data_IF_927868488435
#
_entry.id   IF_927868488435
#
_cell.length_a   1.000
_cell.length_b   1.000
_cell.length_c   1.000
_cell.angle_alpha   90.00
_cell.angle_beta   90.00
_cell.angle_gamma   90.00
#
_symmetry.space_group_name_H-M   'P 1'
#
loop_
_entity.id
_entity.type
_entity.pdbx_description
1 polymer ?
#
# COMPACT_ATOMS: atom_id res chain seq x y z
N UNK A 1 35.15 11.45 38.59
CA UNK A 1 34.35 12.03 38.19
C UNK A 1 34.22 12.27 36.81
N UNK A 2 35.16 12.05 36.18
CA UNK A 2 34.90 12.06 34.16
C UNK A 2 34.72 11.26 33.29
N UNK A 3 34.71 9.97 33.99
CA UNK A 3 34.36 8.41 33.50
C UNK A 3 32.96 8.53 33.16
N UNK A 4 31.87 8.80 34.01
CA UNK A 4 30.32 8.39 34.20
C UNK A 4 30.02 9.33 33.32
N UNK A 5 30.40 10.49 32.71
CA UNK A 5 29.83 11.43 31.86
C UNK A 5 29.91 10.78 30.66
N UNK A 6 30.80 10.01 30.23
CA UNK A 6 31.34 9.44 28.77
C UNK A 6 30.62 8.33 28.78
N UNK A 7 30.41 7.27 29.68
CA UNK A 7 29.70 6.26 29.64
C UNK A 7 27.87 6.66 28.93
N UNK A 8 27.74 7.88 29.67
CA UNK A 8 26.54 8.42 29.35
C UNK A 8 26.19 9.14 28.31
N UNK A 9 26.93 9.50 27.64
CA UNK A 9 27.00 10.01 26.48
C UNK A 9 27.31 8.93 25.77
N UNK A 10 27.65 7.68 25.84
CA UNK A 10 27.90 6.61 25.16
C UNK A 10 26.68 5.97 24.81
N UNK A 11 26.13 5.98 25.72
CA UNK A 11 24.77 5.09 26.11
C UNK A 11 23.67 6.10 25.42
N UNK A 12 23.53 7.48 25.26
CA UNK A 12 22.82 8.36 24.47
C UNK A 12 23.21 8.27 23.02
N UNK A 13 23.98 8.44 22.49
CA UNK A 13 24.71 8.32 21.29
C UNK A 13 23.79 6.98 20.79
N UNK A 14 23.72 5.67 21.37
CA UNK A 14 23.69 4.64 20.90
C UNK A 14 21.97 4.46 20.64
N UNK A 15 21.65 4.95 21.81
CA UNK A 15 19.94 5.26 22.02
C UNK A 15 19.36 6.31 20.76
N UNK A 16 19.99 7.46 20.64
CA UNK A 16 19.58 8.09 19.44
C UNK A 16 19.21 7.86 17.85
N UNK A 17 20.72 6.90 17.81
CA UNK A 17 21.32 5.84 16.63
C UNK A 17 20.16 5.20 16.42
N UNK A 18 19.48 4.09 17.58
CA UNK A 18 18.22 3.19 17.12
C UNK A 18 17.32 4.03 17.15
N UNK A 19 16.76 5.33 17.77
CA UNK A 19 15.76 6.02 16.91
C UNK A 19 15.80 6.35 15.76
N UNK A 20 16.75 6.78 15.03
CA UNK A 20 17.25 7.29 13.99
C UNK A 20 16.50 6.60 13.04
N UNK A 21 17.16 4.93 13.42
CA UNK A 21 16.76 3.91 12.24
C UNK A 21 15.54 3.49 12.39
N UNK A 22 14.77 3.17 13.67
CA UNK A 22 13.24 3.10 13.38
C UNK A 22 12.64 3.87 13.12
N UNK A 23 12.84 5.50 13.26
CA UNK A 23 11.71 6.14 11.97
C UNK A 23 11.88 6.01 10.63
N UNK A 24 13.40 6.23 10.39
CA UNK A 24 13.83 5.54 8.89
C UNK A 24 12.72 4.41 8.27
N UNK A 25 12.60 3.39 9.02
CA UNK A 25 11.76 2.50 9.12
C UNK A 25 10.53 2.87 8.68
N UNK A 26 9.88 3.12 9.57
CA UNK A 26 8.55 3.38 9.94
C UNK A 26 7.89 4.89 8.40
N UNK A 27 9.32 5.71 8.51
CA UNK A 27 8.85 6.71 7.49
C UNK A 27 8.77 5.84 5.65
N UNK A 28 9.34 4.75 5.70
CA UNK A 28 9.61 3.80 4.45
C UNK A 28 8.29 3.13 4.03
N UNK A 29 8.03 2.78 5.42
CA UNK A 29 6.73 1.49 5.51
C UNK A 29 5.57 3.01 5.05
N UNK A 30 5.04 3.68 5.69
CA UNK A 30 4.20 5.06 5.09
C UNK A 30 4.29 5.38 4.02
N UNK A 31 5.99 5.52 3.40
CA UNK A 31 5.65 5.89 1.74
C UNK A 31 5.05 4.91 1.00
N UNK A 32 5.48 3.38 1.10
CA UNK A 32 4.99 2.49 0.52
C UNK A 32 3.73 2.69 0.77
N UNK A 33 3.39 2.34 2.08
CA UNK A 33 1.60 2.04 1.77
C UNK A 33 1.21 3.59 1.06
N UNK A 34 1.35 4.62 1.14
CA UNK A 34 0.63 5.79 0.47
C UNK A 34 0.87 5.60 -1.19
N UNK A 35 2.22 5.07 -1.56
CA UNK A 35 2.04 4.60 -3.10
C UNK A 35 0.94 3.45 -3.67
N UNK A 36 0.85 2.88 -2.25
CA UNK A 36 -0.53 1.51 -2.68
C UNK A 36 -1.54 1.97 -2.55
N UNK A 37 -2.15 2.78 -1.66
CA UNK A 37 -3.51 3.52 -1.75
C UNK A 37 -3.94 4.26 -3.13
N UNK A 38 -2.51 5.40 -3.58
CA UNK A 38 -2.62 5.82 -4.25
C UNK A 38 -2.72 4.94 -5.32
N UNK A 39 -2.03 4.05 -5.91
CA UNK A 39 -2.59 3.07 -6.95
C UNK A 39 -3.86 2.81 -6.84
N UNK A 40 -4.59 1.98 -5.37
CA UNK A 40 -5.88 1.06 -5.41
C UNK A 40 -6.70 2.52 -5.72
N UNK A 41 -6.60 3.83 -5.40
CA UNK A 41 -7.45 5.15 -5.55
C UNK A 41 -7.86 5.02 -7.37
N UNK A 42 -6.96 5.13 -7.69
CA UNK A 42 -6.83 5.14 -9.65
C UNK A 42 -7.46 4.09 -9.96
N UNK A 43 -7.66 3.05 -9.59
CA UNK A 43 -8.27 1.66 -10.07
C UNK A 43 -9.77 2.35 -9.65
N UNK A 44 -10.28 2.48 -8.55
CA UNK A 44 -11.69 2.64 -8.45
C UNK A 44 -12.46 3.85 -9.31
N UNK A 45 -11.22 4.69 -9.72
CA UNK A 45 -11.65 5.55 -10.68
C UNK A 45 -11.79 5.29 -11.83
N UNK A 46 -11.01 4.14 -12.08
CA UNK A 46 -11.26 3.45 -13.30
C UNK A 46 -12.73 2.87 -13.58
N UNK A 47 -12.94 2.06 -12.41
CA UNK A 47 -14.14 1.43 -12.07
C UNK A 47 -15.26 2.45 -12.35
N UNK A 48 -14.92 3.30 -11.40
CA UNK A 48 -16.11 4.68 -11.38
C UNK A 48 -16.92 4.42 -13.03
N UNK A 49 -15.58 5.31 -13.81
CA UNK A 49 -16.09 5.31 -15.11
C UNK A 49 -16.54 4.05 -16.00
N UNK A 50 -16.07 3.21 -15.59
CA UNK A 50 -16.95 1.86 -16.51
C UNK A 50 -17.90 1.44 -16.01
N UNK A 51 -18.64 1.57 -14.44
CA UNK A 51 -19.89 1.65 -14.09
C UNK A 51 -20.81 2.68 -14.73
N UNK A 52 -20.25 3.96 -14.64
CA UNK A 52 -21.00 4.81 -15.62
C UNK A 52 -21.20 5.08 -17.16
N UNK A 53 -20.09 4.24 -17.44
CA UNK A 53 -20.48 4.08 -18.99
C UNK A 53 -21.92 2.98 -19.39
N UNK A 54 -21.56 2.00 -18.34
CA UNK A 54 -22.67 0.75 -18.23
C UNK A 54 -23.82 1.37 -18.25
N UNK A 55 -24.04 1.88 -16.93
CA UNK A 55 -25.57 2.50 -16.44
C UNK A 55 -25.68 3.50 -17.37
N UNK A 56 -25.09 4.32 -18.17
CA UNK A 56 -25.66 5.46 -19.08
C UNK A 56 -26.04 5.06 -20.33
N UNK A 57 -24.92 3.68 -20.74
CA UNK A 57 -25.64 2.78 -21.93
C UNK A 57 -27.01 1.65 -21.44
N UNK A 58 -26.97 1.25 -20.17
CA UNK A 58 -28.06 0.93 -20.38
C UNK A 58 -29.29 1.75 -20.17
N UNK A 59 -29.35 2.99 -19.47
CA UNK A 59 -30.23 4.12 -19.16
C UNK A 59 -30.87 4.42 -20.78
N UNK A 60 -30.32 4.94 -21.98
CA UNK A 60 -30.19 5.09 -23.32
C UNK A 60 -30.74 3.96 -24.01
N UNK A 61 -30.22 2.29 -23.88
CA UNK A 61 -31.11 1.35 -24.67
C UNK A 61 -32.44 1.33 -23.87
N UNK A 62 -32.75 1.97 -22.39
CA UNK A 62 -34.09 1.31 -21.70
C UNK A 62 -35.04 2.55 -22.19
N UNK A 63 -34.09 3.94 -21.83
CA UNK A 63 -35.29 5.06 -21.97
C UNK A 63 -35.11 5.17 -23.61
N UNK A 64 -35.10 4.97 -24.60
CA UNK A 64 -34.76 5.20 -25.92
C UNK A 64 -36.06 5.29 -26.88
N UNK A 65 -36.33 5.76 -27.28
CA UNK A 65 -37.60 6.10 -28.10
C UNK A 65 -37.44 6.11 -29.41
N UNK A 66 -36.01 6.29 -29.80
CA UNK A 66 -35.78 6.66 -31.24
C UNK A 66 -34.36 5.65 -31.69
N UNK A 67 -34.25 5.17 -32.50
CA UNK A 67 -33.25 3.69 -32.77
C UNK A 67 -31.63 4.62 -32.56
N UNK A 68 -31.86 5.73 -33.04
CA UNK A 68 -30.57 6.14 -32.84
C UNK A 68 -29.95 6.42 -31.19
N UNK A 69 -30.50 6.55 -30.20
CA UNK A 69 -30.22 6.15 -28.88
C UNK A 69 -29.96 4.95 -28.26
N UNK A 70 -30.59 4.14 -29.01
CA UNK A 70 -30.74 2.72 -29.21
C UNK A 70 -29.26 1.84 -29.36
N UNK A 71 -28.72 2.29 -30.88
CA UNK A 71 -27.29 2.14 -31.24
C UNK A 71 -26.21 2.97 -30.45
N UNK A 72 -26.47 3.81 -30.30
CA UNK A 72 -25.55 4.52 -29.14
C UNK A 72 -25.37 3.75 -27.82
N UNK A 73 -26.56 3.33 -27.36
CA UNK A 73 -26.67 3.02 -25.92
C UNK A 73 -25.81 1.24 -26.29
N UNK A 74 -26.08 0.40 -27.14
CA UNK A 74 -25.55 -0.80 -27.78
C UNK A 74 -24.22 -0.88 -27.79
N UNK A 75 -23.54 0.76 -28.83
CA UNK A 75 -22.09 0.86 -28.86
C UNK A 75 -21.59 0.94 -27.48
N UNK A 76 -21.98 1.79 -26.77
CA UNK A 76 -21.86 2.50 -24.69
C UNK A 76 -21.35 1.02 -24.19
N UNK A 77 -22.40 -0.07 -24.32
CA UNK A 77 -22.19 -1.23 -23.69
C UNK A 77 -21.04 -2.00 -23.74
N UNK A 78 -20.88 -2.66 -24.80
CA UNK A 78 -19.92 -3.21 -24.63
C UNK A 78 -18.21 -2.38 -24.92
N UNK A 79 -18.52 -1.08 -24.75
CA UNK A 79 -17.02 -0.62 -24.50
C UNK A 79 -16.92 -0.30 -22.55
N UNK A 80 -18.46 0.16 -22.63
CA UNK A 80 -18.15 0.20 -20.39
C UNK A 80 -17.56 -1.13 -19.91
N UNK A 81 -18.32 -2.63 -20.67
CA UNK A 81 -17.65 -3.86 -20.33
C UNK A 81 -16.46 -3.97 -20.66
N UNK A 82 -15.99 -3.86 -21.78
CA UNK A 82 -14.52 -4.11 -22.01
C UNK A 82 -13.48 -2.72 -20.79
N UNK A 83 -13.67 -1.73 -20.56
CA UNK A 83 -13.04 -1.13 -20.16
C UNK A 83 -13.53 -1.32 -18.45
N UNK A 84 -14.62 -2.10 -18.02
CA UNK A 84 -14.33 -3.17 -16.72
C UNK A 84 -13.60 -4.21 -16.52
N UNK A 85 -13.42 -4.74 -17.80
CA UNK A 85 -12.60 -6.36 -17.50
C UNK A 85 -11.12 -5.61 -17.43
N UNK A 86 -10.93 -4.61 -18.49
CA UNK A 86 -9.50 -4.18 -18.76
C UNK A 86 -9.30 -3.51 -17.32
N UNK A 87 -9.79 -3.15 -16.55
CA UNK A 87 -9.54 -2.27 -15.46
C UNK A 87 -9.75 -3.60 -14.11
N UNK A 88 -10.34 -4.52 -14.17
CA UNK A 88 -10.22 -5.49 -13.21
C UNK A 88 -8.82 -6.36 -13.64
N UNK A 89 -8.79 -6.69 -14.54
CA UNK A 89 -7.38 -7.62 -15.06
C UNK A 89 -5.99 -6.98 -14.49
N UNK A 90 -6.34 -5.57 -14.75
CA UNK A 90 -4.98 -4.50 -14.28
C UNK A 90 -5.09 -4.35 -12.81
N UNK A 91 -6.02 -5.02 -12.13
CA UNK A 91 -6.27 -4.75 -10.65
C UNK A 91 -5.60 -5.88 -10.01
N UNK A 92 -5.94 -7.46 -10.53
CA UNK A 92 -5.11 -8.43 -10.38
C UNK A 92 -3.92 -9.16 -10.66
N UNK A 93 -3.51 -7.92 -11.52
CA UNK A 93 -2.21 -7.81 -11.79
C UNK A 93 -1.31 -7.33 -10.95
N UNK A 94 -1.55 -5.86 -10.38
CA UNK A 94 -0.81 -5.17 -9.77
C UNK A 94 -0.90 -5.54 -8.38
N UNK A 95 -2.01 -6.43 -7.70
CA UNK A 95 -2.12 -7.05 -6.82
C UNK A 95 -1.12 -7.95 -6.49
N UNK A 96 -0.78 -9.16 -7.03
CA UNK A 96 -0.03 -10.24 -7.23
C UNK A 96 1.59 -9.54 -7.22
N UNK A 97 1.90 -8.06 -8.10
CA UNK A 97 3.04 -7.89 -7.86
C UNK A 97 3.70 -7.25 -6.22
N UNK A 98 2.74 -6.59 -5.50
CA UNK A 98 2.66 -5.96 -4.46
C UNK A 98 2.99 -7.33 -2.94
N UNK A 99 2.07 -8.38 -3.25
CA UNK A 99 2.10 -9.35 -2.57
C UNK A 99 3.43 -9.89 -2.81
N UNK A 100 4.51 -9.67 -4.35
CA UNK A 100 5.57 -10.36 -3.75
C UNK A 100 6.51 -9.48 -3.08
N UNK A 101 6.81 -8.63 -3.09
CA UNK A 101 7.77 -7.24 -2.67
C UNK A 101 7.68 -7.42 -1.21
N UNK A 102 6.32 -7.47 -0.51
CA UNK A 102 5.76 -7.77 0.75
C UNK A 102 6.71 -9.22 1.47
N UNK A 103 7.01 -9.84 0.14
CA UNK A 103 7.79 -10.90 1.41
C UNK A 103 9.23 -10.42 1.64
N UNK A 104 9.77 -9.71 0.79
CA UNK A 104 11.10 -9.62 0.94
C UNK A 104 11.62 -8.28 1.18
N UNK A 105 10.47 -8.08 2.03
CA UNK A 105 10.70 -6.49 3.40
C UNK A 105 10.32 -7.68 4.72
N UNK A 106 11.69 -7.71 5.39
CA UNK A 106 11.24 -8.16 6.61
C UNK A 106 11.17 -6.90 7.38
N UNK A 107 9.98 -6.70 8.10
CA UNK A 107 10.31 -5.76 8.76
C UNK A 107 10.78 -6.10 10.04
N UNK A 108 12.17 -5.54 10.45
CA UNK A 108 12.98 -5.96 11.76
C UNK A 108 11.36 -5.46 12.87
N UNK A 109 10.74 -6.13 13.33
CA UNK A 109 9.37 -6.26 13.78
C UNK A 109 9.75 -5.50 15.37
N UNK A 110 9.56 -4.91 15.93
CA UNK A 110 9.73 -4.67 17.33
C UNK A 110 9.85 -6.36 18.47
N UNK A 111 9.40 -6.84 18.05
CA UNK A 111 9.41 -8.46 18.24
C UNK A 111 10.93 -8.85 18.58
N UNK A 112 11.63 -8.56 17.59
CA UNK A 112 12.87 -8.75 17.64
C UNK A 112 13.63 -7.90 18.61
N UNK A 113 12.93 -6.91 18.93
CA UNK A 113 13.91 -5.55 19.74
C UNK A 113 13.53 -6.68 21.08
N UNK A 114 12.42 -6.92 21.45
CA UNK A 114 12.48 -7.52 23.05
C UNK A 114 13.26 -8.78 22.79
N UNK A 115 13.38 -9.74 21.77
CA UNK A 115 14.20 -10.84 21.56
C UNK A 115 15.55 -10.35 22.11
N UNK A 116 16.18 -9.37 20.98
CA UNK A 116 17.49 -9.08 21.55
C UNK A 116 17.85 -8.46 22.79
N UNK A 117 16.74 -7.73 23.47
CA UNK A 117 16.37 -7.28 25.13
C UNK A 117 16.69 -7.75 25.78
N UNK A 118 15.73 -9.21 25.64
CA UNK A 118 15.81 -10.64 26.69
C UNK A 118 17.16 -11.20 26.04
N UNK A 119 17.62 -11.43 25.27
CA UNK A 119 19.19 -11.96 25.09
C UNK A 119 20.65 -11.46 25.61
N UNK A 120 19.75 -10.02 25.31
CA UNK A 120 21.17 -8.90 25.44
C UNK A 120 21.59 -9.09 27.26
N UNK A 121 19.98 -8.94 27.99
CA UNK A 121 20.26 -8.58 29.48
C UNK A 121 20.41 -9.96 30.00
N UNK A 122 20.20 -11.53 29.08
CA UNK A 122 20.65 -12.62 30.01
C UNK A 122 22.46 -12.90 29.69
N UNK A 123 23.40 -12.18 28.85
CA UNK A 123 24.71 -12.23 28.39
C UNK A 123 25.38 -11.06 29.33
N UNK A 124 24.43 -9.84 29.80
CA UNK A 124 24.87 -8.45 30.29
C UNK A 124 24.86 -8.65 31.75
N UNK A 125 25.00 -9.89 32.48
CA UNK A 125 25.43 -10.22 33.99
C UNK A 125 26.05 -11.16 34.44
N UNK A 126 27.36 -11.39 33.46
CA UNK A 126 28.56 -12.01 33.46
C UNK A 126 29.58 -10.80 33.04
N UNK A 127 29.70 -10.03 34.54
CA UNK A 127 30.49 -9.22 35.10
C UNK A 127 30.77 -8.61 36.33
#
# INVERSE_FOLDING_TARGET
>A
MPVQEQDEIKKLRKKIKKLEKKNAEIRDEMAIQRTIFANERTLMAYFRTAIALIAGGFAAIKFSQHVYMELIGLTLLPIGILLAVYSFVRYLNKQKLIQRHRQNYEPVSHHHEELYEKQVSRYGNVD
#
